data_IF_855392816524
#
_entry.id   IF_855392816524
#
_cell.length_a   1.000
_cell.length_b   1.000
_cell.length_c   1.000
_cell.angle_alpha   90.00
_cell.angle_beta   90.00
_cell.angle_gamma   90.00
#
_symmetry.space_group_name_H-M   'P 1'
#
loop_
_entity.id
_entity.type
_entity.pdbx_description
1 polymer ?
#
# COMPACT_ATOMS: atom_id res chain seq x y z
N UNK A 1 -19.29 9.69 21.99
CA UNK A 1 -19.75 9.31 20.60
C UNK A 1 -19.34 7.54 21.05
N UNK A 2 -20.49 7.24 20.73
CA UNK A 2 -20.19 5.68 21.05
C UNK A 2 -18.88 4.49 20.31
N UNK A 3 -18.15 4.42 21.52
CA UNK A 3 -16.92 3.45 21.24
C UNK A 3 -17.27 2.67 19.58
N UNK A 4 -18.01 1.80 19.77
CA UNK A 4 -18.11 0.54 18.93
C UNK A 4 -18.41 1.35 17.31
N UNK A 5 -19.57 2.64 17.06
CA UNK A 5 -19.49 3.18 15.84
C UNK A 5 -18.48 4.06 15.51
N UNK A 6 -17.36 4.48 16.33
CA UNK A 6 -16.60 4.92 15.72
C UNK A 6 -15.23 3.87 15.41
N UNK A 7 -15.49 2.74 15.73
CA UNK A 7 -14.59 1.16 15.48
C UNK A 7 -14.87 1.20 14.22
N UNK A 8 -16.62 0.61 14.02
CA UNK A 8 -17.75 0.56 12.56
C UNK A 8 -16.76 1.40 11.49
N UNK A 9 -17.13 2.66 12.25
CA UNK A 9 -16.63 3.61 10.99
C UNK A 9 -15.40 3.29 9.95
N UNK A 10 -14.59 3.56 11.09
CA UNK A 10 -13.26 3.36 10.78
C UNK A 10 -12.58 2.02 10.28
N UNK A 11 -13.06 0.91 10.45
CA UNK A 11 -13.01 -0.30 9.28
C UNK A 11 -13.56 -0.41 8.24
N UNK A 12 -14.83 0.50 8.01
CA UNK A 12 -15.25 0.98 6.82
C UNK A 12 -14.12 1.62 5.83
N UNK A 13 -13.69 3.00 6.37
CA UNK A 13 -13.35 3.96 5.89
C UNK A 13 -11.54 3.64 5.45
N UNK A 14 -11.04 2.65 6.23
CA UNK A 14 -9.80 1.30 6.19
C UNK A 14 -10.13 0.67 4.84
N UNK A 15 -11.11 0.08 4.93
CA UNK A 15 -11.65 -1.12 3.62
C UNK A 15 -11.68 -0.29 2.70
N UNK A 16 -12.28 0.60 2.38
CA UNK A 16 -12.32 1.86 1.44
C UNK A 16 -11.03 2.60 0.79
N UNK A 17 -10.25 2.71 1.93
CA UNK A 17 -9.21 3.68 1.65
C UNK A 17 -8.07 2.36 0.68
N UNK A 18 -8.34 0.80 1.44
CA UNK A 18 -7.59 -0.05 0.96
C UNK A 18 -7.66 -0.07 -0.71
N UNK A 19 -9.28 -0.09 -0.67
CA UNK A 19 -10.11 -0.96 -2.26
C UNK A 19 -9.69 0.59 -2.92
N UNK A 20 -10.03 1.97 -2.71
CA UNK A 20 -9.28 2.89 -3.68
C UNK A 20 -7.56 3.18 -3.83
N UNK A 21 -7.03 2.59 -3.11
CA UNK A 21 -5.77 2.55 -3.56
C UNK A 21 -5.24 1.11 -4.75
N UNK A 22 -6.06 0.26 -4.38
CA UNK A 22 -6.13 -0.75 -5.52
C UNK A 22 -6.07 -0.08 -7.07
N UNK A 23 -7.75 0.45 -7.01
CA UNK A 23 -8.07 0.90 -7.91
C UNK A 23 -6.78 2.04 -8.50
N UNK A 24 -6.47 2.60 -7.93
CA UNK A 24 -4.86 2.99 -8.42
C UNK A 24 -4.50 2.27 -9.51
N UNK A 25 -3.78 2.04 -9.02
CA UNK A 25 -3.27 0.28 -9.97
C UNK A 25 -3.79 0.29 -11.06
N UNK A 26 -5.11 -0.08 -11.05
CA UNK A 26 -6.05 -0.61 -11.79
C UNK A 26 -5.78 0.09 -13.01
N UNK A 27 -6.12 1.30 -12.65
CA UNK A 27 -6.69 2.60 -14.11
C UNK A 27 -5.15 2.62 -14.15
N UNK A 28 -4.26 2.80 -13.63
CA UNK A 28 -3.21 3.36 -14.26
C UNK A 28 -2.75 2.20 -15.06
N UNK A 29 -2.70 1.00 -14.59
CA UNK A 29 -2.48 0.29 -15.75
C UNK A 29 -3.42 0.62 -16.87
N UNK A 30 -4.58 0.22 -16.38
CA UNK A 30 -5.17 0.19 -18.47
C UNK A 30 -5.44 1.18 -18.99
N UNK A 31 -4.60 2.95 -18.32
CA UNK A 31 -4.41 3.67 -19.22
C UNK A 31 -3.33 3.58 -19.97
N UNK A 32 -1.99 2.71 -19.71
CA UNK A 32 -1.34 2.24 -20.27
C UNK A 32 -1.55 1.10 -20.95
N UNK A 33 -2.91 0.95 -21.36
CA UNK A 33 -3.41 -0.18 -22.35
C UNK A 33 -3.16 -1.44 -22.19
N UNK A 34 -2.71 -1.76 -20.66
CA UNK A 34 -2.84 -3.37 -19.97
C UNK A 34 -3.70 -3.45 -19.24
N UNK A 35 -3.79 -5.06 -19.05
CA UNK A 35 -4.78 -5.40 -17.89
C UNK A 35 -4.01 -6.03 -16.29
N UNK A 36 -5.36 -5.56 -15.50
CA UNK A 36 -5.05 -6.91 -14.28
C UNK A 36 -5.49 -7.77 -14.57
N UNK A 37 -5.21 -8.92 -13.69
CA UNK A 37 -6.20 -10.75 -13.98
C UNK A 37 -6.81 -10.98 -12.98
N UNK A 38 -6.69 -10.92 -11.56
CA UNK A 38 -7.44 -10.67 -10.95
C UNK A 38 -7.36 -9.69 -9.48
N UNK A 39 -8.53 -9.74 -8.59
CA UNK A 39 -8.29 -9.20 -7.32
C UNK A 39 -8.24 -9.79 -6.46
N UNK A 40 -7.41 -10.05 -5.19
CA UNK A 40 -7.78 -11.15 -4.45
C UNK A 40 -7.36 -10.74 -3.16
N UNK A 41 -7.65 -12.06 -1.69
CA UNK A 41 -6.98 -11.45 -0.92
C UNK A 41 -5.76 -12.34 -0.27
N UNK A 42 -4.92 -11.88 0.53
CA UNK A 42 -3.43 -12.59 0.72
C UNK A 42 -2.73 -12.12 2.23
N UNK A 43 -2.60 -13.05 2.50
CA UNK A 43 -2.07 -13.11 4.39
C UNK A 43 -0.49 -12.07 4.16
N UNK A 44 -0.14 -11.17 4.51
CA UNK A 44 1.25 -10.95 4.30
C UNK A 44 2.02 -11.32 6.14
N UNK A 45 3.12 -11.80 5.45
CA UNK A 45 4.00 -12.76 6.96
C UNK A 45 2.56 -13.89 7.73
N UNK A 46 1.99 -14.16 7.39
CA UNK A 46 0.57 -15.08 7.66
C UNK A 46 -0.07 -14.21 9.28
N UNK A 47 -0.01 -12.66 9.11
CA UNK A 47 -0.41 -12.23 10.22
C UNK A 47 -1.14 -11.01 9.37
N UNK A 48 -0.93 -10.21 8.73
CA UNK A 48 -1.88 -8.96 8.07
C UNK A 48 -2.18 -9.27 6.56
N UNK A 49 -3.85 -9.28 7.21
CA UNK A 49 -4.50 -9.31 5.66
C UNK A 49 -4.16 -8.66 4.92
N UNK A 50 -4.44 -8.53 3.12
CA UNK A 50 -3.99 -7.39 2.52
C UNK A 50 -5.07 -7.57 1.41
N UNK A 51 -5.12 -6.82 0.50
CA UNK A 51 -5.68 -7.38 -0.60
C UNK A 51 -4.78 -6.57 -1.84
N UNK A 52 -4.82 -7.48 -2.53
CA UNK A 52 -4.15 -7.56 -3.96
C UNK A 52 -4.36 -7.54 -5.31
N UNK A 53 -3.72 -6.75 -6.16
CA UNK A 53 -4.22 -6.71 -7.34
C UNK A 53 -3.04 -7.69 -8.65
N UNK A 54 -3.25 -8.57 -9.24
CA UNK A 54 -2.49 -9.35 -9.56
C UNK A 54 -2.20 -8.62 -11.02
N UNK A 55 -1.06 -7.98 -11.20
CA UNK A 55 -0.71 -7.51 -12.13
C UNK A 55 0.24 -8.29 -13.60
N UNK A 56 0.00 -9.10 -13.75
CA UNK A 56 1.13 -9.87 -14.88
C UNK A 56 1.84 -9.30 -15.98
N UNK A 57 1.01 -8.49 -16.49
CA UNK A 57 1.01 -7.60 -18.30
C UNK A 57 2.42 -6.43 -17.52
N UNK A 58 2.41 -5.77 -16.25
CA UNK A 58 3.68 -4.94 -15.15
C UNK A 58 5.01 -4.95 -16.01
N UNK A 59 5.24 -6.93 -16.61
CA UNK A 59 6.54 -6.58 -17.07
C UNK A 59 6.59 -6.69 -18.28
N UNK A 60 5.72 -6.73 -18.95
CA UNK A 60 5.61 -6.29 -20.61
C UNK A 60 5.51 -4.15 -20.93
N UNK A 61 5.75 -3.43 -19.70
CA UNK A 61 5.59 -2.23 -19.98
C UNK A 61 7.23 -1.43 -19.54
N UNK A 62 7.56 -0.62 -20.29
CA UNK A 62 8.83 0.07 -19.82
C UNK A 62 9.17 0.61 -18.37
N UNK A 63 10.04 0.96 -17.81
CA UNK A 63 10.65 0.40 -16.61
C UNK A 63 9.59 2.45 -16.02
N UNK A 64 9.69 3.31 -16.48
CA UNK A 64 8.87 4.36 -16.27
C UNK A 64 7.55 4.31 -15.87
N UNK A 65 6.75 3.79 -16.67
CA UNK A 65 5.46 3.04 -16.97
C UNK A 65 5.17 2.26 -15.07
N UNK A 66 6.28 1.28 -15.19
CA UNK A 66 5.99 0.75 -14.05
C UNK A 66 6.48 1.15 -12.73
N UNK A 67 6.83 2.38 -12.49
CA UNK A 67 7.14 3.46 -11.41
C UNK A 67 5.83 3.91 -11.02
N UNK A 68 5.47 4.29 -12.45
CA UNK A 68 3.92 5.44 -12.64
C UNK A 68 2.88 4.31 -12.44
N UNK A 69 2.78 3.27 -12.07
CA UNK A 69 1.72 2.35 -12.00
C UNK A 69 2.20 1.75 -10.41
N UNK A 70 3.01 1.76 -9.46
CA UNK A 70 3.41 1.56 -8.79
C UNK A 70 3.16 2.72 -7.72
N UNK A 71 3.77 3.79 -7.71
CA UNK A 71 3.03 5.04 -7.50
C UNK A 71 1.59 5.47 -7.43
N UNK A 72 0.57 5.01 -8.12
CA UNK A 72 -0.80 5.50 -8.78
C UNK A 72 -1.67 4.98 -7.45
N UNK A 73 -1.50 3.72 -6.80
CA UNK A 73 -2.16 3.87 -5.45
C UNK A 73 -1.89 4.72 -4.21
N UNK A 74 -0.51 5.24 -4.20
CA UNK A 74 -0.08 6.24 -3.22
C UNK A 74 -0.41 7.31 -3.63
N UNK A 75 -0.48 7.82 -4.97
CA UNK A 75 -1.10 9.17 -5.41
C UNK A 75 -2.54 8.89 -5.17
N UNK A 76 -3.31 8.13 -5.58
CA UNK A 76 -4.89 8.34 -5.46
C UNK A 76 -5.02 8.25 -3.75
N UNK A 77 -4.82 7.23 -2.78
CA UNK A 77 -4.80 7.34 -1.39
C UNK A 77 -4.05 9.03 -0.82
N UNK A 78 -3.28 9.56 -1.37
CA UNK A 78 -3.02 10.83 -1.00
C UNK A 78 -4.51 11.86 -1.19
N UNK A 79 -4.70 11.72 -2.62
CA UNK A 79 -5.61 12.61 -2.95
C UNK A 79 -6.86 12.31 -2.17
N UNK A 80 -7.34 11.21 -1.74
CA UNK A 80 -8.30 10.50 -1.58
C UNK A 80 -8.43 11.14 0.30
N UNK A 81 -7.39 11.30 0.67
CA UNK A 81 -7.59 11.25 2.41
C UNK A 81 -7.88 13.01 2.73
N UNK A 82 -6.43 13.35 1.71
CA UNK A 82 -6.89 15.35 1.40
C UNK A 82 -7.83 16.00 1.25
N UNK A 83 -8.48 15.04 0.57
CA UNK A 83 -9.93 15.31 -0.59
C UNK A 83 -11.12 15.56 1.20
N UNK A 84 -11.14 14.17 1.65
CA UNK A 84 -11.80 13.88 2.44
C UNK A 84 -11.77 14.81 4.29
N UNK A 85 -10.46 15.31 4.43
CA UNK A 85 -9.73 15.87 5.41
C UNK A 85 -10.39 17.31 5.16
N UNK A 86 -10.41 18.23 3.41
CA UNK A 86 -10.62 19.13 3.46
C UNK A 86 -12.32 19.18 3.53
N UNK A 87 -13.20 18.40 3.04
CA UNK A 87 -14.50 18.27 3.72
C UNK A 87 -14.83 17.97 4.91
N UNK A 88 -13.97 17.78 5.93
CA UNK A 88 -14.31 17.27 6.82
C UNK A 88 -13.83 18.92 7.48
N UNK A 89 -12.53 19.54 7.32
CA UNK A 89 -12.32 20.82 8.07
C UNK A 89 -13.27 21.91 7.84
N UNK A 90 -13.87 21.82 6.57
CA UNK A 90 -14.76 22.98 6.24
C UNK A 90 -16.71 22.72 6.47
N UNK A 91 -16.72 21.47 6.91
CA UNK A 91 -18.32 20.84 6.81
C UNK A 91 -19.11 20.25 8.10
N UNK A 92 -17.67 19.44 8.41
CA UNK A 92 -18.32 18.43 9.25
C UNK A 92 -18.09 18.27 10.34
N UNK A 93 -16.56 18.93 10.48
CA UNK A 93 -16.30 19.15 12.28
C UNK A 93 -15.84 18.13 12.90
N UNK A 94 -15.27 16.74 12.23
CA UNK A 94 -15.13 15.51 13.02
C UNK A 94 -14.53 14.94 13.42
N UNK A 95 -14.07 14.79 14.76
CA UNK A 95 -12.63 14.49 14.99
C UNK A 95 -12.46 12.82 15.12
N UNK A 96 -13.70 11.88 14.88
CA UNK A 96 -12.65 11.02 14.04
C UNK A 96 -12.50 10.64 12.57
N UNK A 97 -12.67 11.72 11.92
CA UNK A 97 -11.76 11.82 10.82
C UNK A 97 -10.60 12.90 10.86
N UNK A 98 -10.63 13.28 11.73
CA UNK A 98 -9.14 13.88 11.98
C UNK A 98 -8.38 12.92 12.16
N UNK A 99 -8.89 12.44 13.28
CA UNK A 99 -7.61 10.89 13.84
C UNK A 99 -7.40 10.49 12.77
N UNK A 100 -8.79 9.99 12.36
CA UNK A 100 -8.54 8.61 10.25
C UNK A 100 -7.34 9.78 9.45
N UNK A 101 -7.44 10.93 9.18
CA UNK A 101 -6.64 11.54 8.64
C UNK A 101 -5.30 11.42 9.33
N UNK A 102 -4.95 11.66 10.21
CA UNK A 102 -3.10 10.75 11.20
C UNK A 102 -3.48 9.84 10.46
N UNK A 103 -4.18 8.72 11.02
CA UNK A 103 -3.77 7.71 10.89
C UNK A 103 -3.27 6.94 9.66
N UNK A 104 -3.99 7.93 8.48
CA UNK A 104 -3.86 7.24 7.38
C UNK A 104 -2.58 7.93 6.35
N UNK A 105 -2.46 9.14 6.65
CA UNK A 105 -1.09 9.56 6.48
C UNK A 105 0.18 9.07 7.03
N UNK A 106 0.24 8.51 8.67
CA UNK A 106 1.12 7.73 8.73
C UNK A 106 0.69 6.24 7.97
N UNK A 107 0.39 5.79 7.74
CA UNK A 107 0.18 4.46 6.72
C UNK A 107 0.57 4.69 5.47
N UNK A 108 0.31 5.80 4.82
CA UNK A 108 0.91 6.39 3.22
C UNK A 108 2.63 6.48 3.31
N UNK A 109 2.79 7.04 4.52
CA UNK A 109 4.00 7.06 4.69
C UNK A 109 4.90 5.73 4.28
N UNK A 110 4.27 4.88 5.37
CA UNK A 110 4.66 3.97 5.93
C UNK A 110 4.83 3.25 4.88
N UNK A 111 3.75 2.88 3.68
CA UNK A 111 3.75 2.38 2.28
C UNK A 111 4.76 3.01 1.31
N UNK A 112 5.19 3.92 1.29
CA UNK A 112 6.60 4.63 0.41
C UNK A 112 7.75 3.93 1.34
N UNK A 113 7.96 3.70 2.36
CA UNK A 113 9.34 2.81 3.13
C UNK A 113 9.24 1.71 2.38
N UNK A 114 10.57 1.06 1.98
CA UNK A 114 10.83 0.16 0.68
C UNK A 114 11.11 -1.20 1.75
N UNK A 115 9.71 -1.26 2.42
CA UNK A 115 10.09 -2.57 2.65
C UNK A 115 8.69 -4.00 2.11
N UNK A 116 9.53 -4.77 2.15
CA UNK A 116 8.71 -6.15 1.22
C UNK A 116 7.27 -5.90 1.10
N UNK A 117 6.82 -6.03 0.21
CA UNK A 117 5.37 -5.90 -0.72
C UNK A 117 4.84 -4.33 -0.71
N UNK A 118 5.64 -3.45 -0.34
CA UNK A 118 5.36 -2.28 0.04
C UNK A 118 5.41 -1.82 -1.70
N UNK A 119 4.43 -0.45 -1.94
CA UNK A 119 4.34 -0.13 -3.05
C UNK A 119 5.68 0.64 -3.52
N UNK A 120 6.39 1.10 -2.06
CA UNK A 120 8.01 2.01 -2.33
C UNK A 120 9.32 0.55 -2.34
N UNK A 121 8.42 -0.25 -2.20
CA UNK A 121 9.83 -1.10 -2.46
C UNK A 121 9.76 -1.92 -3.90
N UNK A 122 8.39 -1.36 -4.50
CA UNK A 122 8.39 -2.08 -5.88
C UNK A 122 8.85 -1.07 -6.76
N UNK A 123 8.79 0.40 -6.32
CA UNK A 123 9.38 1.43 -7.28
C UNK A 123 10.88 1.08 -6.96
N UNK A 124 11.30 1.23 -5.81
CA UNK A 124 12.58 0.80 -5.43
C UNK A 124 13.60 0.05 -6.36
N UNK A 125 12.94 -1.42 -6.51
CA UNK A 125 13.45 -2.98 -7.02
C UNK A 125 13.74 -2.29 -8.64
N UNK A 126 12.27 -1.54 -9.15
CA UNK A 126 12.26 -1.14 -10.57
C UNK A 126 13.24 -0.22 -10.78
N UNK A 127 13.53 1.00 -9.90
CA UNK A 127 14.70 2.33 -10.05
C UNK A 127 16.10 1.24 -10.36
N UNK A 128 16.06 0.10 -9.49
CA UNK A 128 17.59 -0.37 -9.57
C UNK A 128 17.64 -1.39 -11.19
N UNK A 129 16.39 -1.51 -11.47
CA UNK A 129 16.23 -2.26 -12.47
C UNK A 129 16.72 -3.84 -12.32
N UNK A 130 16.05 -4.00 -11.22
CA UNK A 130 16.13 -5.51 -10.45
C UNK A 130 14.99 -6.13 -9.96
N UNK A 131 14.36 -7.74 -10.73
CA UNK A 131 14.24 -8.26 -10.63
C UNK A 131 13.38 -8.83 -9.18
N UNK A 132 12.56 -8.92 -8.65
CA UNK A 132 11.68 -9.81 -7.39
C UNK A 132 11.55 -11.65 -8.41
N UNK A 133 12.89 -12.77 -7.99
CA UNK A 133 12.45 -13.79 -8.46
C UNK A 133 11.65 -14.58 -7.68
N UNK A 134 10.79 -15.59 -8.08
CA UNK A 134 10.22 -16.74 -7.60
C UNK A 134 11.60 -17.32 -6.21
N UNK A 135 12.69 -17.82 -7.18
CA UNK A 135 13.44 -18.60 -6.28
C UNK A 135 14.02 -17.42 -5.59
N UNK A 136 13.74 -17.25 -3.96
CA UNK A 136 14.65 -16.03 -3.21
C UNK A 136 15.73 -16.31 -2.96
N UNK A 137 16.75 -17.63 -3.16
CA UNK A 137 18.28 -17.42 -3.29
C UNK A 137 18.64 -17.07 -4.09
N UNK A 138 18.12 -16.66 -5.63
CA UNK A 138 18.15 -16.45 -6.88
C UNK A 138 18.53 -14.89 -6.74
N UNK A 139 17.92 -14.51 -5.94
CA UNK A 139 17.23 -12.73 -5.94
C UNK A 139 18.52 -11.77 -5.93
N UNK A 140 18.74 -10.96 -6.32
CA UNK A 140 19.94 -9.83 -6.03
C UNK A 140 20.33 -9.48 -4.25
N UNK A 141 21.45 -9.25 -4.45
CA UNK A 141 22.05 -8.31 -2.88
C UNK A 141 21.13 -7.64 -2.04
N UNK A 142 20.62 -6.42 -3.22
CA UNK A 142 20.03 -5.51 -2.60
C UNK A 142 18.35 -6.24 -2.16
N UNK A 143 17.57 -7.16 -3.01
CA UNK A 143 16.85 -7.89 -2.61
C UNK A 143 16.54 -8.49 -1.49
N UNK A 144 17.67 -9.06 -1.41
CA UNK A 144 17.86 -9.99 -0.07
C UNK A 144 18.01 -8.88 1.46
N UNK A 145 18.62 -8.02 1.08
CA UNK A 145 18.79 -6.76 2.42
C UNK A 145 17.30 -5.87 2.86
N UNK A 146 16.90 -5.60 1.37
CA UNK A 146 15.47 -5.51 2.27
C UNK A 146 14.59 -6.21 2.53
N UNK A 147 14.84 -7.70 2.43
CA UNK A 147 13.88 -8.87 2.50
C UNK A 147 14.31 -9.12 4.55
N UNK A 148 15.49 -9.02 4.13
CA UNK A 148 16.16 -8.87 5.73
C UNK A 148 15.56 -7.96 6.88
N UNK A 149 15.86 -6.35 6.39
CA UNK A 149 15.10 -5.66 6.76
C UNK A 149 13.90 -5.56 7.67
N UNK A 150 12.79 -5.98 6.51
CA UNK A 150 11.83 -6.06 6.65
C UNK A 150 11.04 -7.12 7.49
N UNK A 151 12.22 -8.36 7.26
CA UNK A 151 11.85 -9.38 8.68
C UNK A 151 12.34 -8.91 10.46
N UNK A 152 13.36 -8.35 9.78
CA UNK A 152 13.63 -7.27 11.41
C UNK A 152 12.16 -6.60 12.26
N UNK A 153 11.86 -5.57 11.22
CA UNK A 153 10.81 -4.50 11.12
C UNK A 153 9.67 -5.09 11.74
N UNK A 154 9.16 -6.06 11.15
CA UNK A 154 8.20 -7.43 11.17
C UNK A 154 8.16 -7.50 12.89
N UNK A 155 9.33 -8.03 13.37
CA UNK A 155 9.69 -8.89 14.65
C UNK A 155 9.67 -7.80 15.87
N UNK A 156 10.16 -6.32 15.16
CA UNK A 156 10.35 -5.50 16.22
C UNK A 156 8.59 -5.03 16.62
N UNK A 157 8.10 -5.11 15.43
CA UNK A 157 6.30 -4.36 16.07
C UNK A 157 5.99 -5.95 16.38
N UNK A 158 5.90 -7.15 15.77
CA UNK A 158 5.34 -8.07 17.32
C UNK A 158 5.56 -8.13 18.72
N UNK A 159 7.51 -7.85 18.77
CA UNK A 159 7.44 -7.75 20.24
C UNK A 159 6.81 -6.75 20.88
N UNK A 160 6.97 -5.21 20.36
CA UNK A 160 5.96 -3.97 20.63
C UNK A 160 4.42 -4.40 21.06
N UNK A 161 4.16 -5.69 20.70
CA UNK A 161 2.41 -5.99 20.91
C UNK A 161 2.19 -6.68 22.51
N UNK A 162 3.64 -6.81 22.83
CA UNK A 162 3.42 -7.80 24.05
C UNK A 162 4.74 -6.88 25.24
N UNK A 163 5.11 -5.86 24.72
CA UNK A 163 5.91 -5.12 26.06
C UNK A 163 5.11 -4.09 25.56
#
# INVERSE_FOLDING_TARGET
>A
ANLHLAYIFLFFYLSLNIFIHELGHIKSLNYIGKKHQKIGFKMNYYIFPAIYVEMNEIYLISKNEKIIVHLAGLITNYLTINFIQVINLLFLKNKILDSSFIFFSYALLWNLVPVLNSDGYKVLITLFSVDELENKRKNHLIVKLIQAISLLLVIETVISWFV
#
